data_IF_991195354885
#
_entry.id   IF_991195354885
#
_cell.length_a   1.000
_cell.length_b   1.000
_cell.length_c   1.000
_cell.angle_alpha   90.00
_cell.angle_beta   90.00
_cell.angle_gamma   90.00
#
_symmetry.space_group_name_H-M   'P 1'
#
loop_
_entity.id
_entity.type
_entity.pdbx_description
1 polymer ?
#
# COMPACT_ATOMS: atom_id res chain seq x y z
N UNK A 1 9.91 -32.60 -1.68
CA UNK A 1 9.87 -33.34 -2.81
C UNK A 1 8.98 -32.52 -3.81
N UNK A 2 9.56 -32.00 -4.64
CA UNK A 2 8.60 -30.63 -4.84
C UNK A 2 8.95 -30.46 -6.68
N UNK A 3 9.63 -30.87 -7.11
CA UNK A 3 10.76 -30.58 -8.35
C UNK A 3 10.23 -31.47 -9.41
N UNK A 4 8.98 -32.18 -9.70
CA UNK A 4 8.71 -33.17 -10.56
C UNK A 4 7.24 -32.68 -11.78
N UNK A 5 7.11 -31.68 -10.90
CA UNK A 5 5.57 -31.32 -11.86
C UNK A 5 5.85 -29.73 -12.90
N UNK A 6 6.66 -29.41 -11.88
CA UNK A 6 6.85 -27.92 -13.02
C UNK A 6 8.24 -28.60 -13.78
N UNK A 7 9.03 -29.21 -13.94
CA UNK A 7 9.73 -29.88 -14.96
C UNK A 7 9.20 -30.71 -16.17
N UNK A 8 7.78 -31.18 -15.55
CA UNK A 8 7.03 -32.28 -16.77
C UNK A 8 5.80 -30.85 -17.43
N UNK A 9 5.28 -29.76 -16.96
CA UNK A 9 4.87 -28.89 -17.20
C UNK A 9 5.52 -27.75 -18.74
N UNK A 10 6.96 -28.19 -18.12
CA UNK A 10 7.91 -27.58 -18.65
C UNK A 10 8.25 -28.15 -19.67
N UNK A 11 8.62 -29.49 -19.81
CA UNK A 11 8.73 -30.27 -20.84
C UNK A 11 7.77 -30.39 -21.67
N UNK A 12 6.55 -30.47 -21.44
CA UNK A 12 5.36 -30.24 -22.08
C UNK A 12 5.06 -28.83 -23.04
N UNK A 13 5.25 -27.48 -22.16
CA UNK A 13 5.32 -26.44 -22.59
C UNK A 13 6.62 -26.51 -24.09
N UNK A 14 7.82 -26.83 -23.63
CA UNK A 14 9.00 -27.01 -24.60
C UNK A 14 8.33 -27.97 -25.80
N UNK A 15 8.11 -29.13 -25.44
CA UNK A 15 7.39 -29.95 -26.68
C UNK A 15 6.21 -29.73 -27.18
N UNK A 16 5.47 -28.27 -26.86
CA UNK A 16 4.46 -27.30 -27.37
C UNK A 16 5.35 -26.38 -28.49
N UNK A 17 6.76 -25.71 -27.90
CA UNK A 17 6.85 -25.13 -28.59
C UNK A 17 8.22 -25.36 -29.80
N UNK A 18 8.89 -26.61 -29.23
CA UNK A 18 9.84 -26.85 -29.78
C UNK A 18 10.10 -27.57 -31.38
N UNK A 19 8.79 -26.93 -31.93
CA UNK A 19 9.04 -27.60 -33.35
C UNK A 19 8.14 -26.31 -34.72
N UNK A 20 9.21 -25.39 -34.30
CA UNK A 20 9.15 -24.71 -35.04
C UNK A 20 10.23 -24.26 -36.09
N UNK A 21 11.22 -25.13 -36.16
CA UNK A 21 12.34 -25.38 -37.19
C UNK A 21 12.28 -26.35 -37.56
N UNK A 22 11.98 -26.49 -39.21
CA UNK A 22 12.66 -26.98 -40.47
C UNK A 22 11.82 -27.49 -41.86
N UNK A 23 10.96 -25.91 -42.12
CA UNK A 23 10.87 -25.69 -43.04
C UNK A 23 11.01 -24.07 -43.80
N UNK A 24 12.05 -23.69 -43.77
CA UNK A 24 12.62 -22.91 -44.44
C UNK A 24 14.45 -22.76 -44.87
N UNK A 25 14.51 -23.22 -46.02
CA UNK A 25 15.33 -22.80 -46.89
C UNK A 25 15.46 -23.66 -48.25
N UNK A 26 15.08 -23.62 -49.57
CA UNK A 26 14.76 -24.15 -50.84
C UNK A 26 14.52 -23.65 -51.83
N UNK A 27 15.41 -22.01 -52.05
CA UNK A 27 14.88 -21.35 -53.38
C UNK A 27 16.26 -20.26 -53.41
N UNK A 28 17.06 -20.81 -54.28
CA UNK A 28 17.99 -19.75 -55.20
C UNK A 28 18.88 -19.21 -55.04
N UNK A 29 20.30 -20.24 -56.08
CA UNK A 29 19.72 -20.02 -57.46
C UNK A 29 20.97 -20.20 -57.96
N UNK A 30 20.93 -20.84 -59.56
CA UNK A 30 22.08 -21.00 -60.19
C UNK A 30 21.84 -22.47 -61.61
N UNK A 31 21.38 -22.16 -62.74
CA UNK A 31 21.02 -22.43 -64.02
C UNK A 31 21.97 -23.88 -63.97
N UNK A 32 21.00 -24.82 -64.94
CA UNK A 32 21.43 -25.02 -66.18
C UNK A 32 20.13 -26.51 -66.68
N UNK A 33 19.88 -26.09 -67.89
CA UNK A 33 19.35 -27.21 -68.97
C UNK A 33 18.77 -28.96 -68.06
N UNK A 34 17.28 -28.37 -69.03
CA UNK A 34 17.15 -29.94 -69.17
C UNK A 34 16.02 -30.84 -68.37
N UNK A 35 14.91 -30.64 -69.20
CA UNK A 35 13.66 -31.91 -68.80
C UNK A 35 12.56 -31.34 -67.25
N UNK A 36 11.13 -30.74 -67.95
CA UNK A 36 10.34 -30.88 -67.57
C UNK A 36 10.04 -32.39 -67.17
N UNK A 37 10.33 -33.14 -66.37
CA UNK A 37 10.14 -34.37 -65.70
C UNK A 37 8.80 -33.95 -63.68
N UNK A 38 7.83 -33.78 -64.65
CA UNK A 38 6.39 -33.21 -64.17
C UNK A 38 6.38 -35.05 -63.36
N UNK A 39 7.12 -35.53 -62.07
CA UNK A 39 6.69 -36.05 -61.32
C UNK A 39 5.45 -36.26 -61.08
N UNK A 40 4.68 -36.71 -61.23
CA UNK A 40 3.17 -36.96 -60.93
C UNK A 40 3.26 -38.08 -59.43
N UNK A 41 4.14 -37.90 -59.17
CA UNK A 41 4.15 -38.74 -57.72
C UNK A 41 4.61 -38.26 -56.43
N UNK A 42 4.87 -36.85 -56.18
CA UNK A 42 4.98 -35.77 -54.87
C UNK A 42 3.85 -35.31 -54.44
N UNK A 43 2.86 -35.38 -55.48
CA UNK A 43 1.29 -34.39 -54.34
C UNK A 43 0.75 -35.38 -53.64
N UNK A 44 0.69 -36.42 -53.87
CA UNK A 44 0.55 -37.63 -52.51
C UNK A 44 1.06 -37.91 -51.49
N UNK A 45 2.64 -37.50 -51.17
CA UNK A 45 3.27 -38.05 -50.16
C UNK A 45 3.05 -36.88 -49.48
N UNK A 46 3.00 -35.58 -49.95
CA UNK A 46 2.84 -34.31 -49.14
C UNK A 46 1.28 -33.67 -48.83
N UNK A 47 0.51 -34.96 -49.09
CA UNK A 47 -0.89 -34.77 -48.75
C UNK A 47 -0.75 -35.42 -47.42
N UNK A 48 -0.47 -37.10 -47.60
CA UNK A 48 -0.33 -38.07 -46.55
C UNK A 48 0.86 -37.05 -45.12
N UNK A 49 1.76 -36.32 -45.49
CA UNK A 49 2.85 -36.11 -44.53
C UNK A 49 1.53 -34.74 -43.64
N UNK A 50 1.46 -34.60 -44.30
CA UNK A 50 0.67 -32.89 -44.00
C UNK A 50 -0.55 -33.57 -43.25
N UNK A 51 -1.61 -34.70 -43.24
CA UNK A 51 -2.60 -35.63 -42.67
C UNK A 51 -1.98 -35.87 -41.54
N UNK A 52 -0.47 -36.75 -41.58
CA UNK A 52 -0.32 -36.72 -40.22
C UNK A 52 0.11 -35.41 -39.59
N UNK A 53 0.47 -34.57 -39.91
CA UNK A 53 0.76 -33.45 -38.83
C UNK A 53 -0.12 -32.69 -38.06
N UNK A 54 -1.40 -32.98 -38.85
CA UNK A 54 -3.09 -32.63 -38.27
C UNK A 54 -3.39 -33.63 -37.14
N UNK A 55 -2.91 -34.65 -37.44
CA UNK A 55 -3.06 -35.77 -36.07
C UNK A 55 -2.27 -35.89 -35.42
N UNK A 56 -1.13 -35.62 -35.24
CA UNK A 56 -0.20 -35.05 -34.35
C UNK A 56 -0.51 -34.08 -33.60
N UNK A 57 -0.98 -32.69 -34.25
CA UNK A 57 -1.79 -31.60 -33.33
C UNK A 57 -2.74 -31.38 -32.82
N UNK A 58 -3.70 -32.39 -33.08
CA UNK A 58 -5.02 -33.01 -32.72
C UNK A 58 -4.65 -34.10 -31.05
N UNK A 59 -3.44 -34.40 -30.96
CA UNK A 59 -3.15 -35.19 -30.56
C UNK A 59 -2.23 -34.19 -29.13
N UNK A 60 -1.69 -33.21 -29.35
CA UNK A 60 -1.59 -32.37 -28.57
C UNK A 60 -2.16 -31.34 -28.02
N UNK A 61 -3.17 -31.07 -28.73
CA UNK A 61 -4.49 -30.32 -28.42
C UNK A 61 -5.16 -31.15 -27.59
N UNK A 62 -5.33 -32.41 -27.08
CA UNK A 62 -5.94 -33.33 -26.45
C UNK A 62 -4.85 -33.28 -24.72
N UNK A 63 -3.66 -33.91 -25.12
CA UNK A 63 -2.86 -33.32 -23.95
C UNK A 63 -2.88 -31.93 -23.48
N UNK A 64 -3.07 -30.82 -24.17
CA UNK A 64 -2.86 -29.59 -23.76
C UNK A 64 -3.83 -29.27 -22.87
N UNK A 65 -5.40 -30.14 -23.12
CA UNK A 65 -6.11 -29.66 -22.99
C UNK A 65 -6.88 -30.58 -21.41
N UNK A 66 -6.11 -31.46 -21.21
CA UNK A 66 -5.81 -32.17 -19.73
C UNK A 66 -5.10 -31.28 -18.95
N UNK A 67 -3.77 -30.72 -19.63
CA UNK A 67 -2.80 -29.79 -18.44
C UNK A 67 -3.57 -28.80 -18.16
N UNK A 68 -4.44 -28.22 -19.38
CA UNK A 68 -5.23 -26.81 -19.27
C UNK A 68 -5.91 -26.63 -18.14
N UNK A 69 -7.01 -28.20 -18.11
CA UNK A 69 -7.66 -28.40 -16.86
C UNK A 69 -7.09 -28.36 -15.39
N UNK A 70 -5.70 -29.22 -15.81
CA UNK A 70 -5.25 -29.43 -14.39
C UNK A 70 -4.57 -28.12 -13.74
N UNK A 71 -4.04 -27.68 -14.13
CA UNK A 71 -3.75 -25.93 -14.31
C UNK A 71 -4.56 -24.72 -13.58
N UNK A 72 -5.57 -25.10 -14.09
CA UNK A 72 -7.10 -24.48 -14.06
C UNK A 72 -7.99 -24.70 -12.38
N UNK A 73 -7.27 -25.97 -12.28
CA UNK A 73 -7.89 -26.53 -11.09
C UNK A 73 -7.15 -26.34 -9.83
N UNK A 74 -5.53 -25.64 -10.14
CA UNK A 74 -4.36 -25.56 -9.21
C UNK A 74 -4.39 -23.98 -9.25
N UNK A 75 -4.92 -23.02 -10.03
CA UNK A 75 -4.75 -21.96 -10.31
C UNK A 75 -6.22 -21.55 -9.30
N UNK A 76 -7.42 -22.39 -8.89
CA UNK A 76 -8.34 -22.13 -8.22
C UNK A 76 -8.26 -22.04 -6.79
N UNK A 77 -7.31 -23.58 -6.71
CA UNK A 77 -6.88 -23.84 -5.01
C UNK A 77 -6.55 -22.75 -4.87
N UNK A 78 -4.85 -22.21 -5.44
CA UNK A 78 -4.43 -21.31 -4.60
C UNK A 78 -5.11 -20.00 -4.58
N UNK A 79 -6.07 -19.71 -5.61
CA UNK A 79 -7.04 -18.25 -5.31
C UNK A 79 -8.01 -18.34 -3.95
N UNK A 80 -8.62 -19.62 -3.63
CA UNK A 80 -8.78 -19.90 -2.84
C UNK A 80 -8.06 -19.60 -1.30
N UNK A 81 -6.61 -20.06 -1.39
CA UNK A 81 -5.76 -19.64 -0.38
C UNK A 81 -5.47 -18.45 -0.43
N UNK A 82 -5.00 -17.46 -1.13
CA UNK A 82 -5.23 -16.53 -1.14
C UNK A 82 -6.40 -15.40 -0.96
N UNK A 83 -7.21 -15.74 -0.66
CA UNK A 83 -8.71 -15.33 -0.58
C UNK A 83 -8.56 -15.13 1.21
N UNK A 84 -8.28 -16.71 1.54
CA UNK A 84 -8.39 -16.88 3.28
C UNK A 84 -7.25 -15.85 3.62
N UNK A 85 -5.95 -16.04 3.30
CA UNK A 85 -5.11 -15.26 3.72
C UNK A 85 -5.36 -13.80 3.81
N UNK A 86 -6.00 -13.22 2.76
CA UNK A 86 -6.40 -11.74 2.73
C UNK A 86 -7.29 -11.41 3.76
N UNK A 87 -8.30 -12.71 4.25
CA UNK A 87 -9.15 -12.53 5.16
C UNK A 87 -8.37 -12.83 6.68
N UNK A 88 -7.77 -13.43 6.54
CA UNK A 88 -6.79 -13.43 7.62
C UNK A 88 -6.05 -11.90 8.09
N UNK A 89 -5.46 -11.35 7.28
CA UNK A 89 -4.68 -10.66 7.56
C UNK A 89 -5.45 -9.21 7.51
N UNK A 90 -6.75 -8.79 7.28
CA UNK A 90 -7.68 -7.82 7.18
C UNK A 90 -8.36 -7.88 8.64
N UNK A 91 -8.62 -9.76 9.41
CA UNK A 91 -8.94 -9.82 10.29
C UNK A 91 -7.65 -9.12 11.44
N UNK A 92 -6.77 -9.59 11.41
CA UNK A 92 -5.27 -9.11 12.38
C UNK A 92 -4.72 -7.61 12.41
N UNK A 93 -5.36 -6.84 11.03
CA UNK A 93 -5.15 -5.55 11.15
C UNK A 93 -6.13 -4.75 11.89
N UNK A 94 -7.57 -5.43 12.22
CA UNK A 94 -8.31 -4.79 12.76
C UNK A 94 -8.29 -5.24 14.33
N UNK A 95 -7.52 -6.51 14.59
CA UNK A 95 -7.34 -6.99 15.87
C UNK A 95 -5.93 -5.72 15.93
N UNK A 96 -5.29 -5.59 15.56
CA UNK A 96 -3.93 -4.78 15.78
C UNK A 96 -4.32 -2.85 15.85
N UNK A 97 -5.46 -2.53 15.42
CA UNK A 97 -5.89 -1.44 15.50
C UNK A 97 -6.33 -1.13 17.04
N UNK A 98 -7.57 -2.37 16.95
CA UNK A 98 -8.11 -2.47 18.49
C UNK A 98 -6.92 -2.38 19.96
N UNK A 99 -5.95 -3.37 19.54
CA UNK A 99 -4.70 -3.40 20.62
C UNK A 99 -4.28 -2.42 20.85
N UNK A 100 -3.81 -1.61 19.53
CA UNK A 100 -3.45 -0.45 19.55
C UNK A 100 -4.16 0.76 20.91
N UNK A 101 -5.57 0.52 20.36
CA UNK A 101 -6.35 1.90 20.86
C UNK A 101 -6.52 1.36 22.60
N UNK A 102 -6.79 0.24 22.66
CA UNK A 102 -6.65 -0.27 23.87
C UNK A 102 -5.74 -0.02 24.95
N UNK A 103 -4.08 -0.49 24.16
CA UNK A 103 -2.93 -0.07 25.40
C UNK A 103 -2.87 1.66 25.41
N UNK A 104 -3.24 1.97 24.36
CA UNK A 104 -3.15 3.89 24.33
C UNK A 104 -4.41 4.51 25.67
N UNK A 105 -5.82 3.61 25.80
CA UNK A 105 -6.29 4.19 26.24
C UNK A 105 -5.72 3.71 27.84
N UNK A 106 -5.23 2.12 28.36
CA UNK A 106 -5.37 1.95 29.72
C UNK A 106 -3.99 2.78 29.98
N UNK A 107 -3.06 3.10 29.23
CA UNK A 107 -2.43 4.11 29.40
C UNK A 107 -2.48 5.47 29.51
N UNK A 108 -3.58 6.08 28.74
CA UNK A 108 -3.84 7.57 29.36
C UNK A 108 -4.61 7.46 30.59
N UNK A 109 -5.28 6.21 31.12
CA UNK A 109 -6.02 6.33 32.15
C UNK A 109 -4.89 5.60 33.10
N UNK A 110 -3.92 5.44 33.23
CA UNK A 110 -2.87 5.13 34.26
C UNK A 110 -2.77 6.02 35.52
N UNK A 111 -3.35 5.03 36.78
CA UNK A 111 -3.36 5.78 38.31
C UNK A 111 -2.08 6.53 38.58
N UNK A 112 -1.04 6.35 37.87
CA UNK A 112 0.00 7.13 38.22
C UNK A 112 0.01 8.72 37.59
N UNK A 113 0.02 8.78 36.26
CA UNK A 113 -0.20 9.88 35.36
C UNK A 113 -1.19 10.80 36.02
N UNK A 114 -2.53 9.87 36.08
CA UNK A 114 -3.63 10.73 36.97
C UNK A 114 -3.60 11.58 38.82
N UNK A 115 -2.81 10.69 39.42
CA UNK A 115 -3.04 11.14 39.96
C UNK A 115 -0.94 11.98 40.14
N UNK A 116 -0.51 12.33 39.18
CA UNK A 116 0.74 13.02 38.61
C UNK A 116 -0.09 14.40 38.36
N UNK A 117 -0.88 14.42 37.50
CA UNK A 117 -1.65 15.29 37.08
C UNK A 117 -2.46 16.23 38.52
N UNK A 118 -2.65 15.54 39.24
CA UNK A 118 -3.99 15.90 39.84
C UNK A 118 -2.82 16.73 41.23
N UNK A 119 -1.90 15.58 41.74
CA UNK A 119 -1.15 16.89 42.29
C UNK A 119 -0.46 18.01 41.95
N UNK A 120 -0.05 17.88 40.95
CA UNK A 120 0.49 18.98 40.22
C UNK A 120 -0.61 20.27 40.07
N UNK A 121 -1.89 19.53 39.37
CA UNK A 121 -3.27 20.86 39.90
C UNK A 121 -3.15 21.40 41.45
N UNK A 122 -3.43 20.49 41.96
CA UNK A 122 -3.16 21.11 43.58
C UNK A 122 -2.13 22.12 44.04
N UNK A 123 -1.03 21.44 43.89
CA UNK A 123 0.02 22.89 43.76
C UNK A 123 -0.26 24.24 43.49
N UNK A 124 -0.87 23.75 42.36
CA UNK A 124 -0.94 25.12 41.23
C UNK A 124 -2.14 26.02 42.12
N UNK A 125 -3.17 25.17 42.68
CA UNK A 125 -4.41 26.07 43.12
C UNK A 125 -3.53 26.61 44.83
N UNK A 126 -3.19 25.93 45.48
CA UNK A 126 -2.22 26.37 46.36
C UNK A 126 -1.47 27.72 46.41
N UNK A 127 -0.57 27.49 45.45
CA UNK A 127 0.08 28.68 44.77
C UNK A 127 -0.59 29.81 44.62
N UNK A 128 -1.72 29.70 43.90
CA UNK A 128 -2.77 30.71 43.56
C UNK A 128 -3.50 31.47 44.63
N UNK A 129 -3.28 30.48 45.68
CA UNK A 129 -4.03 30.64 47.10
C UNK A 129 -3.19 31.40 47.83
N UNK A 130 -1.92 31.55 47.64
CA UNK A 130 -0.79 31.88 47.93
C UNK A 130 -0.41 33.18 47.70
N UNK A 131 -0.65 33.62 46.38
CA UNK A 131 -0.50 34.91 45.46
C UNK A 131 -1.25 35.39 45.74
N UNK A 132 -2.68 34.96 46.49
CA UNK A 132 -3.77 36.00 46.19
C UNK A 132 -3.36 36.62 47.93
N UNK A 133 -3.49 36.04 49.06
CA UNK A 133 -3.15 36.59 50.40
C UNK A 133 -1.84 37.63 50.04
N UNK A 134 -0.89 37.49 49.59
CA UNK A 134 0.72 37.80 49.21
C UNK A 134 -0.41 39.49 48.54
N UNK A 135 -0.84 39.31 47.57
CA UNK A 135 -1.33 40.44 47.25
C UNK A 135 -2.66 41.47 47.90
N UNK A 136 -2.80 40.54 48.81
CA UNK A 136 -4.15 40.95 49.41
C UNK A 136 -3.01 41.90 50.63
N UNK A 137 -2.18 41.57 51.20
CA UNK A 137 -1.03 42.21 52.37
C UNK A 137 -0.30 43.21 51.51
N UNK A 138 0.40 42.96 50.32
CA UNK A 138 0.66 44.04 49.42
C UNK A 138 -0.23 45.69 49.51
N UNK A 139 -1.55 44.87 49.28
CA UNK A 139 -2.23 46.06 49.19
C UNK A 139 -2.20 46.91 50.70
N UNK A 140 -2.69 46.35 51.45
CA UNK A 140 -2.84 46.22 53.20
C UNK A 140 -1.88 47.13 53.54
N UNK A 141 -0.42 46.99 53.47
CA UNK A 141 0.48 47.40 53.96
C UNK A 141 1.88 47.86 53.58
N UNK A 142 1.78 47.78 51.83
CA UNK A 142 3.11 48.12 51.43
C UNK A 142 2.66 49.69 50.11
N UNK A 143 3.30 50.54 50.79
CA UNK A 143 3.12 51.69 50.39
C UNK A 143 3.97 51.95 48.64
N UNK A 144 4.50 51.22 48.12
CA UNK A 144 5.13 51.37 46.88
C UNK A 144 3.99 50.25 46.25
N UNK A 145 3.64 49.09 46.72
CA UNK A 145 2.54 48.81 45.32
C UNK A 145 1.12 49.39 45.75
N UNK A 146 0.87 50.27 46.70
CA UNK A 146 -0.58 50.96 46.72
C UNK A 146 -0.24 52.51 45.46
N UNK A 147 0.91 52.78 45.78
CA UNK A 147 1.07 53.74 44.86
C UNK A 147 1.06 52.95 43.16
N UNK A 148 1.98 52.29 42.88
CA UNK A 148 2.02 51.55 41.48
C UNK A 148 1.05 51.15 40.88
N UNK A 149 -0.25 50.49 42.22
CA UNK A 149 -1.41 50.26 41.48
C UNK A 149 -2.85 51.31 41.03
N UNK A 150 -2.02 52.53 42.06
CA UNK A 150 -2.88 53.74 41.89
C UNK A 150 -2.54 53.70 40.18
N UNK A 151 -1.09 54.15 39.86
CA UNK A 151 -0.70 54.74 38.68
C UNK A 151 -1.04 53.91 37.50
N UNK A 152 -1.57 52.56 38.10
CA UNK A 152 -2.29 51.67 36.66
C UNK A 152 -3.49 52.01 36.68
N UNK A 153 -4.21 51.99 37.64
CA UNK A 153 -5.59 52.58 37.42
C UNK A 153 -6.02 53.94 37.05
N UNK A 154 -4.96 54.75 37.32
CA UNK A 154 -4.98 55.98 36.75
C UNK A 154 -4.53 55.86 34.92
N UNK A 155 -3.54 55.33 34.96
CA UNK A 155 -3.51 55.10 33.22
C UNK A 155 -4.45 54.28 32.63
N UNK A 156 -5.28 53.29 33.36
CA UNK A 156 -6.09 52.69 32.62
C UNK A 156 -7.47 53.21 32.56
N UNK A 157 -7.57 54.28 33.46
CA UNK A 157 -8.63 55.23 33.52
C UNK A 157 -8.69 56.57 31.92
N UNK A 158 -7.14 56.45 31.69
CA UNK A 158 -6.97 57.66 30.55
C UNK A 158 -6.86 56.76 29.35
N UNK A 159 -6.54 55.81 29.38
CA UNK A 159 -6.63 54.69 28.38
C UNK A 159 -8.39 54.57 27.93
N UNK A 160 -9.22 54.31 28.68
CA UNK A 160 -10.66 54.00 28.71
C UNK A 160 -11.36 55.42 28.07
N UNK A 161 -11.28 56.82 28.90
CA UNK A 161 -11.33 57.80 28.67
C UNK A 161 -10.88 57.99 27.19
N UNK A 162 -9.98 57.85 26.51
CA UNK A 162 -9.18 58.16 25.02
C UNK A 162 -8.94 57.24 24.14
N UNK A 163 -10.27 56.23 24.18
CA UNK A 163 -10.43 55.13 23.53
C UNK A 163 -11.23 55.47 22.33
N UNK A 164 -11.86 56.27 22.17
CA UNK A 164 -12.77 56.79 21.04
C UNK A 164 -12.23 56.79 19.66
N UNK A 165 -13.03 57.53 18.57
CA UNK A 165 -12.50 57.10 16.80
C UNK A 165 -11.60 58.26 16.70
N UNK A 166 -11.75 59.23 17.59
CA UNK A 166 -11.19 61.02 17.37
C UNK A 166 -10.28 61.26 18.14
N UNK A 167 -9.61 59.73 18.51
CA UNK A 167 -7.58 59.70 19.43
C UNK A 167 -7.12 59.51 18.32
N UNK A 168 -5.94 59.83 17.48
CA UNK A 168 -4.72 59.84 16.81
C UNK A 168 -4.45 57.74 16.87
N UNK A 169 -4.11 56.96 15.93
CA UNK A 169 -3.56 56.05 16.24
C UNK A 169 -2.07 55.89 17.17
N UNK A 170 -1.52 56.82 17.60
CA UNK A 170 0.04 56.98 17.92
C UNK A 170 -0.43 57.92 19.23
N UNK A 171 -1.73 58.61 20.28
CA UNK A 171 -1.95 58.45 21.14
C UNK A 171 -2.75 57.21 22.27
N UNK A 172 -3.07 56.74 20.73
CA UNK A 172 -4.01 54.85 21.79
C UNK A 172 -2.73 54.20 21.90
N UNK A 173 -1.14 54.20 21.06
CA UNK A 173 -0.17 53.39 21.28
C UNK A 173 0.59 54.14 22.45
N UNK A 174 0.82 54.94 22.65
CA UNK A 174 1.36 55.48 23.81
C UNK A 174 0.50 55.36 24.95
N UNK A 175 -0.90 55.15 25.08
CA UNK A 175 -1.53 54.61 26.79
C UNK A 175 -1.36 53.61 26.41
N UNK A 176 -1.70 52.92 25.41
CA UNK A 176 -1.38 51.03 25.82
C UNK A 176 -0.17 50.66 26.60
N UNK A 177 1.08 51.29 25.64
CA UNK A 177 2.36 51.42 26.53
C UNK A 177 2.40 51.84 27.74
N UNK A 178 2.14 52.63 28.55
CA UNK A 178 1.58 53.04 29.46
C UNK A 178 1.01 52.23 30.67
N UNK A 179 -0.18 51.86 30.13
CA UNK A 179 -0.74 50.59 30.83
C UNK A 179 0.08 49.40 31.17
N UNK A 180 0.61 49.38 29.77
CA UNK A 180 1.55 47.83 29.89
C UNK A 180 2.66 48.04 30.76
N UNK A 181 3.07 49.32 30.99
CA UNK A 181 4.55 49.46 31.70
C UNK A 181 4.49 49.40 33.11
N UNK A 182 3.17 50.43 33.67
CA UNK A 182 2.65 50.29 34.86
C UNK A 182 1.89 48.88 35.57
N UNK A 183 1.54 48.08 34.47
CA UNK A 183 1.23 46.83 34.43
C UNK A 183 2.38 46.10 34.85
N UNK A 184 3.65 46.41 34.13
CA UNK A 184 4.46 45.60 34.37
C UNK A 184 5.23 45.77 36.09
N UNK A 185 5.33 47.43 36.27
CA UNK A 185 5.86 47.37 37.80
C UNK A 185 4.72 46.38 39.17
N UNK A 186 3.86 46.32 38.40
CA UNK A 186 2.57 45.92 39.48
C UNK A 186 3.13 44.31 39.56
N UNK A 187 3.36 43.69 38.94
CA UNK A 187 3.92 42.22 38.82
C UNK A 187 4.84 42.29 39.50
N UNK A 188 5.98 43.10 39.16
CA UNK A 188 7.12 42.54 39.36
C UNK A 188 7.44 43.19 41.02
N UNK A 189 6.17 44.09 41.38
CA UNK A 189 6.37 44.07 43.09
C UNK A 189 5.87 42.18 43.66
N UNK A 190 4.41 42.44 42.94
CA UNK A 190 4.19 40.83 42.93
C UNK A 190 4.61 39.71 43.50
N UNK A 191 5.76 39.89 41.85
CA UNK A 191 6.75 38.57 41.63
C UNK A 191 7.82 38.75 42.91
N UNK A 192 8.37 39.65 43.43
CA UNK A 192 9.34 39.86 44.21
C UNK A 192 8.71 39.47 45.35
N UNK A 193 7.58 40.06 45.87
CA UNK A 193 7.02 39.44 47.36
C UNK A 193 6.55 37.72 47.02
N UNK A 194 6.50 37.15 45.85
CA UNK A 194 6.38 36.16 46.16
C UNK A 194 7.88 35.13 46.09
N UNK A 195 8.61 35.81 45.57
CA UNK A 195 9.85 34.83 45.61
C UNK A 195 10.52 35.47 47.06
N UNK A 196 9.90 36.15 47.69
CA UNK A 196 10.98 36.32 49.42
C UNK A 196 9.34 35.67 50.50
N UNK A 197 8.22 35.36 49.99
CA UNK A 197 7.25 34.41 50.62
C UNK A 197 7.95 32.83 50.78
N UNK A 198 7.79 32.51 51.84
CA UNK A 198 8.63 31.26 52.53
C UNK A 198 7.78 30.16 51.92
N UNK A 199 6.32 30.38 52.14
CA UNK A 199 5.41 29.34 51.38
C UNK A 199 5.37 29.14 50.26
N UNK A 200 5.87 30.16 48.98
CA UNK A 200 5.63 30.49 47.84
C UNK A 200 6.57 29.43 47.49
N UNK A 201 8.00 30.25 48.01
CA UNK A 201 9.13 29.29 48.07
C UNK A 201 9.56 27.82 47.74
N UNK A 202 8.84 27.40 48.75
CA UNK A 202 8.17 25.97 48.98
C UNK A 202 7.08 25.20 48.51
N UNK A 203 6.37 25.77 47.57
CA UNK A 203 5.61 25.56 46.85
C UNK A 203 5.56 25.25 45.68
N UNK A 204 6.63 26.34 45.15
CA UNK A 204 7.20 26.71 43.50
C UNK A 204 8.29 25.36 43.70
N UNK A 205 9.00 24.75 44.80
CA UNK A 205 9.54 23.48 44.93
C UNK A 205 9.20 22.47 44.83
N UNK A 206 8.25 22.32 45.16
CA UNK A 206 7.06 21.26 45.22
C UNK A 206 6.64 20.96 43.83
N UNK A 207 6.03 22.45 43.28
CA UNK A 207 5.75 22.10 41.77
C UNK A 207 6.64 21.70 40.54
N UNK A 208 7.77 22.02 41.19
CA UNK A 208 9.26 21.75 40.02
C UNK A 208 9.38 20.06 39.85
N UNK A 209 9.12 19.84 41.04
CA UNK A 209 9.02 18.33 41.78
C UNK A 209 8.10 17.09 41.20
N UNK A 210 6.59 17.85 41.44
CA UNK A 210 5.52 17.34 40.99
C UNK A 210 5.34 17.40 39.08
N UNK A 211 6.13 18.64 38.63
CA UNK A 211 6.24 18.47 37.29
C UNK A 211 7.32 17.26 36.63
N UNK A 212 8.66 17.19 37.39
CA UNK A 212 9.45 15.87 37.13
C UNK A 212 8.84 14.52 37.24
N UNK A 213 8.39 14.72 38.41
CA UNK A 213 6.80 13.33 38.60
C UNK A 213 6.06 12.96 37.68
N UNK A 214 5.52 14.15 37.10
CA UNK A 214 3.99 13.88 35.97
C UNK A 214 5.25 13.31 34.39
N UNK A 215 6.31 14.82 34.30
CA UNK A 215 7.51 13.74 33.61
C UNK A 215 7.84 12.24 33.06
N UNK A 216 8.16 11.69 34.56
CA UNK A 216 8.09 10.21 34.74
C UNK A 216 7.12 9.49 33.97
N UNK A 217 6.15 9.92 34.50
CA UNK A 217 4.77 9.23 34.87
C UNK A 217 4.47 9.49 33.03
N UNK A 218 4.47 10.38 32.59
CA UNK A 218 4.75 10.65 30.76
C UNK A 218 5.31 9.38 30.21
N UNK A 219 6.59 8.80 30.75
CA UNK A 219 7.41 8.35 29.67
C UNK A 219 6.43 7.08 30.52
N UNK A 220 7.14 6.63 31.42
CA UNK A 220 6.02 5.08 31.75
C UNK A 220 4.83 4.82 30.94
N UNK A 221 3.79 6.28 31.08
CA UNK A 221 2.58 5.87 29.85
C UNK A 221 3.06 5.16 28.56
N UNK A 222 4.35 5.63 27.73
CA UNK A 222 4.65 5.93 26.41
C UNK A 222 5.56 3.90 26.68
N UNK A 223 6.55 4.06 27.77
CA UNK A 223 6.69 2.28 27.53
C UNK A 223 5.43 1.68 28.03
N UNK A 224 4.58 1.63 28.42
CA UNK A 224 3.41 0.88 28.95
C UNK A 224 2.72 0.49 27.56
N UNK A 225 3.03 1.89 26.56
CA UNK A 225 1.99 0.91 25.33
C UNK A 225 3.08 0.44 24.33
N UNK A 226 4.56 0.18 24.51
CA UNK A 226 5.35 -0.11 23.24
C UNK A 226 5.51 -1.42 24.02
N UNK A 227 5.63 -2.02 25.44
CA UNK A 227 5.51 -2.94 26.10
C UNK A 227 4.06 -4.17 26.38
N UNK A 228 3.39 -3.32 26.04
CA UNK A 228 2.17 -3.64 26.42
C UNK A 228 1.47 -5.30 25.56
N UNK A 229 1.84 -6.67 26.09
CA UNK A 229 1.51 -7.48 25.64
C UNK A 229 0.63 -7.95 24.07
N UNK A 230 -0.65 -7.23 24.58
CA UNK A 230 -1.61 -7.72 23.42
C UNK A 230 -1.14 -6.92 22.53
N UNK A 231 -0.68 -5.68 22.25
CA UNK A 231 -0.04 -4.97 21.07
C UNK A 231 0.80 -5.55 20.58
N UNK A 232 1.86 -6.14 21.36
CA UNK A 232 3.06 -7.04 20.89
C UNK A 232 2.74 -8.04 20.36
N UNK A 233 1.70 -9.08 20.76
CA UNK A 233 0.77 -10.21 20.11
C UNK A 233 0.50 -10.04 18.73
N UNK A 234 -0.53 -8.99 18.70
CA UNK A 234 -0.49 -8.33 17.50
C UNK A 234 -0.03 -7.65 16.41
N UNK A 235 1.09 -7.33 16.53
CA UNK A 235 1.78 -6.73 15.85
C UNK A 235 2.79 -8.37 15.21
N UNK A 236 2.79 -9.10 15.81
CA UNK A 236 3.01 -10.23 15.29
C UNK A 236 2.66 -11.28 14.20
N UNK A 237 0.99 -11.18 14.94
CA UNK A 237 0.21 -11.89 13.89
C UNK A 237 -0.08 -11.09 12.44
N UNK A 238 0.04 -9.72 12.63
CA UNK A 238 0.18 -8.99 11.60
C UNK A 238 0.64 -8.87 10.81
N UNK A 239 2.32 -8.95 11.14
CA UNK A 239 3.51 -9.20 10.56
C UNK A 239 3.38 -10.57 9.64
N UNK A 240 3.10 -11.71 10.58
CA UNK A 240 2.94 -13.10 10.15
C UNK A 240 1.88 -12.90 8.84
N UNK A 241 1.07 -13.00 9.16
CA UNK A 241 -0.51 -12.90 8.10
C UNK A 241 -0.16 -12.00 6.77
N UNK A 242 0.42 -10.85 7.12
CA UNK A 242 1.05 -9.82 5.41
C UNK A 242 2.38 -10.94 5.18
N UNK A 243 3.34 -11.78 5.62
CA UNK A 243 4.15 -12.36 4.87
C UNK A 243 3.15 -13.59 3.79
N UNK A 244 2.41 -14.07 4.88
CA UNK A 244 1.70 -15.34 4.60
C UNK A 244 1.05 -14.87 2.74
N UNK A 245 0.16 -13.77 3.09
CA UNK A 245 -0.37 -13.10 2.07
C UNK A 245 0.42 -12.31 0.86
N UNK A 246 1.24 -12.47 1.17
CA UNK A 246 2.86 -11.63 0.13
C UNK A 246 2.88 -13.05 -0.79
N UNK A 247 2.72 -14.22 0.30
CA UNK A 247 3.03 -15.42 -0.98
C UNK A 247 2.03 -15.85 -1.32
N UNK A 248 0.87 -15.96 -0.77
CA UNK A 248 0.28 -16.36 -1.66
C UNK A 248 -0.63 -15.81 -2.97
N UNK A 249 -0.22 -14.16 -3.23
CA UNK A 249 -0.34 -13.41 -3.91
C UNK A 249 0.78 -13.74 -4.98
N UNK A 250 2.24 -14.03 -5.28
CA UNK A 250 2.33 -14.64 -5.60
C UNK A 250 2.42 -15.57 -6.46
N UNK A 251 1.91 -16.97 -5.24
CA UNK A 251 1.57 -18.11 -5.85
C UNK A 251 0.60 -17.95 -6.86
N UNK A 252 -0.36 -17.00 -6.44
CA UNK A 252 -1.59 -16.76 -7.30
C UNK A 252 -1.33 -16.24 -8.86
N UNK A 253 -0.40 -15.37 -9.00
CA UNK A 253 0.17 -14.70 -9.91
C UNK A 253 0.67 -15.96 -10.96
N UNK A 254 1.56 -16.65 -10.35
CA UNK A 254 2.19 -17.83 -10.89
C UNK A 254 1.35 -18.52 -12.05
N UNK A 255 0.09 -19.19 -10.85
CA UNK A 255 -0.51 -20.20 -11.16
C UNK A 255 -1.71 -19.54 -12.41
N UNK A 256 -1.98 -18.21 -12.37
CA UNK A 256 -2.66 -18.16 -13.38
C UNK A 256 -1.68 -17.16 -14.41
N UNK A 257 -0.78 -16.67 -14.62
CA UNK A 257 0.09 -16.72 -15.21
C UNK A 257 0.58 -18.02 -16.31
N UNK A 258 1.16 -19.56 -15.47
CA UNK A 258 0.87 -20.57 -16.34
C UNK A 258 -0.04 -21.61 -16.72
N UNK A 259 -1.55 -20.85 -16.54
CA UNK A 259 -2.53 -21.16 -17.51
C UNK A 259 -3.04 -20.61 -18.87
N UNK A 260 -2.34 -19.16 -18.36
CA UNK A 260 -2.32 -18.33 -19.49
C UNK A 260 -1.19 -18.84 -20.41
N UNK A 261 -0.13 -19.11 -20.26
CA UNK A 261 0.80 -20.25 -21.25
C UNK A 261 0.32 -20.53 -21.61
N UNK A 262 -0.26 -21.82 -21.10
CA UNK A 262 -0.89 -23.13 -21.41
C UNK A 262 -1.88 -22.86 -22.70
N UNK A 263 -3.21 -22.00 -22.09
CA UNK A 263 -3.94 -21.44 -22.94
C UNK A 263 -3.40 -20.98 -24.14
N UNK A 264 -2.21 -19.83 -24.41
CA UNK A 264 -2.21 -19.26 -25.76
C UNK A 264 -0.89 -20.55 -26.23
N UNK A 265 -0.45 -21.32 -25.91
CA UNK A 265 0.55 -22.24 -26.37
C UNK A 265 -0.85 -23.38 -27.43
N UNK A 266 -1.72 -23.58 -27.03
CA UNK A 266 -3.32 -24.33 -27.19
C UNK A 266 -3.65 -23.70 -28.84
N UNK A 267 -3.83 -21.90 -28.80
CA UNK A 267 -4.43 -21.13 -29.83
C UNK A 267 -3.22 -21.31 -30.49
N UNK A 268 -2.27 -21.24 -30.57
CA UNK A 268 -0.89 -21.06 -31.44
C UNK A 268 -1.06 -22.87 -32.21
N UNK A 269 -1.20 -23.70 -31.91
CA UNK A 269 -1.33 -25.09 -32.24
C UNK A 269 -2.69 -25.47 -32.99
N UNK A 270 -4.03 -24.68 -32.22
CA UNK A 270 -5.17 -24.63 -33.36
C UNK A 270 -5.08 -23.72 -34.64
N UNK A 271 -4.30 -22.72 -34.40
CA UNK A 271 -3.99 -21.93 -35.58
C UNK A 271 -3.36 -22.61 -36.76
N UNK A 272 -2.35 -23.54 -36.18
CA UNK A 272 -1.44 -23.88 -37.03
C UNK A 272 -2.19 -24.87 -37.62
N UNK A 273 -2.99 -26.08 -37.39
CA UNK A 273 -3.74 -27.17 -37.84
C UNK A 273 -5.08 -25.92 -38.70
N UNK A 274 -5.29 -24.76 -38.74
CA UNK A 274 -6.27 -24.13 -39.39
C UNK A 274 -5.15 -23.98 -40.69
N UNK A 275 -4.52 -23.77 -40.41
CA UNK A 275 -3.54 -23.08 -41.82
C UNK A 275 -3.20 -24.64 -42.41
N UNK A 276 -2.36 -25.46 -41.40
CA UNK A 276 -2.44 -26.78 -42.44
C UNK A 276 -3.61 -27.50 -43.23
N UNK A 277 -5.20 -27.44 -42.82
CA UNK A 277 -5.93 -27.79 -42.63
C UNK A 277 -6.80 -27.03 -44.78
N UNK A 278 -6.33 -25.77 -44.75
CA UNK A 278 -6.62 -24.77 -45.66
C UNK A 278 -5.76 -24.65 -46.63
N UNK A 279 -4.77 -25.68 -46.63
CA UNK A 279 -3.31 -25.71 -47.23
C UNK A 279 -3.65 -27.18 -48.22
N UNK A 280 -4.21 -27.96 -47.44
CA UNK A 280 -4.81 -29.31 -47.94
C UNK A 280 -5.93 -28.99 -48.84
N UNK A 281 -6.96 -28.03 -48.68
CA UNK A 281 -8.11 -27.69 -49.20
C UNK A 281 -8.05 -26.78 -50.54
N UNK A 282 -7.09 -26.13 -50.71
CA UNK A 282 -6.52 -25.70 -51.61
C UNK A 282 -5.71 -26.51 -52.71
N UNK A 283 -4.67 -27.85 -52.11
CA UNK A 283 -4.21 -28.60 -53.11
C UNK A 283 -5.27 -29.15 -53.63
N UNK A 284 -6.39 -29.72 -52.88
CA UNK A 284 -7.33 -30.78 -53.47
C UNK A 284 -7.95 -30.11 -54.64
N UNK A 285 -8.33 -28.63 -54.47
CA UNK A 285 -8.79 -27.73 -55.37
C UNK A 285 -8.14 -27.45 -56.07
N UNK A 286 -6.69 -27.46 -56.43
CA UNK A 286 -6.28 -27.32 -57.38
C UNK A 286 -5.76 -28.47 -58.48
N UNK A 287 -5.66 -29.89 -57.59
CA UNK A 287 -6.07 -31.26 -58.78
C UNK A 287 -7.06 -31.35 -58.99
N UNK A 288 -8.50 -30.85 -58.90
CA UNK A 288 -9.62 -31.14 -59.38
C UNK A 288 -9.89 -30.20 -60.47
N UNK A 289 -9.22 -28.90 -60.36
CA UNK A 289 -9.24 -28.09 -61.46
C UNK A 289 -8.40 -28.39 -62.63
N UNK A 290 -7.03 -29.30 -62.21
CA UNK A 290 -6.29 -30.00 -63.32
C UNK A 290 -6.88 -30.88 -63.54
N UNK A 291 -7.76 -31.87 -63.88
CA UNK A 291 -8.19 -32.95 -64.18
C UNK A 291 -9.39 -32.85 -65.22
N UNK A 292 -10.31 -31.14 -65.18
CA UNK A 292 -11.09 -30.92 -66.26
C UNK A 292 -10.72 -30.21 -67.59
N UNK A 293 -9.71 -30.40 -67.92
CA UNK A 293 -8.88 -29.80 -69.31
C UNK A 293 -8.53 -30.47 -69.67
N UNK A 294 -9.58 -30.99 -70.76
CA UNK A 294 -9.24 -31.29 -72.84
C UNK A 294 -8.79 -32.64 -73.04
N UNK A 295 -9.63 -33.34 -73.43
CA UNK A 295 -10.05 -33.60 -75.44
C UNK A 295 -11.53 -33.95 -75.65
N UNK A 296 -12.11 -32.90 -75.90
CA UNK A 296 -13.09 -33.31 -76.41
C UNK A 296 -12.99 -32.23 -77.99
N UNK A 297 -13.48 -32.96 -79.12
CA UNK A 297 -13.55 -32.25 -80.44
C UNK A 297 -12.17 -32.52 -81.54
N UNK A 298 -11.82 -33.34 -82.08
CA UNK A 298 -11.32 -32.71 -83.56
C UNK A 298 -12.53 -34.03 -84.13
N UNK A 299 -13.82 -33.31 -84.43
CA UNK A 299 -14.80 -33.59 -86.20
C UNK A 299 -14.45 -32.94 -87.24
N UNK A 300 -13.31 -33.41 -88.06
CA UNK A 300 -13.71 -32.83 -89.69
C UNK A 300 -12.53 -32.30 -90.37
N UNK A 301 -12.10 -33.40 -91.12
CA UNK A 301 -11.16 -33.06 -92.31
C UNK A 301 -10.88 -34.30 -92.96
N UNK A 302 -11.21 -34.35 -94.57
CA UNK A 302 -11.15 -35.39 -95.71
C UNK A 302 -11.93 -36.07 -96.26
N UNK A 303 -12.30 -36.04 -97.46
CA UNK A 303 -12.68 -36.76 -98.27
C UNK A 303 -13.35 -38.08 -98.39
#
# INVERSE_FOLDING_TARGET
MGTSFLSRIVAIVLSLVGATEAIAQGRGGGRSQGGLQTGNGGGQQNQQAMQQQIQQIGQRLQEGDKVLKEASEKADEVRQVWQKADADHKQTLRELVQAKKSAEEDAKNSPELKAAKEKLEGLRGELAEIRKKVIETLTSENAEYQKARKVYEDALTQQKANSGVAVSSETRKELAKKVSEANKINKTIEDVAMADNSEAKELVKQIKEATAELGVASKKKTESIETDPKLSSAKIAFQRTREELKKAKADLAQADGETNRIRSAMQVLVNQRASIQSQIDLQQRLQSMGQGGGNGNNRGRGR
#
